data_IF_727888477053
#
_entry.id   IF_727888477053
#
_cell.length_a   1.000
_cell.length_b   1.000
_cell.length_c   1.000
_cell.angle_alpha   90.00
_cell.angle_beta   90.00
_cell.angle_gamma   90.00
#
_symmetry.space_group_name_H-M   'P 1'
#
loop_
_entity.id
_entity.type
_entity.pdbx_description
1 polymer ?
#
# COMPACT_ATOMS: atom_id res chain seq x y z
N UNK A 1 -20.75 10.19 57.33
CA UNK A 1 -20.32 10.86 56.27
C UNK A 1 -19.94 9.28 55.49
N UNK A 2 -20.91 9.81 54.14
CA UNK A 2 -20.96 8.75 53.36
C UNK A 2 -20.34 9.69 52.00
N UNK A 3 -19.05 8.31 51.81
CA UNK A 3 -18.25 8.45 50.95
C UNK A 3 -18.58 8.27 49.44
N UNK A 4 -18.80 9.26 48.55
CA UNK A 4 -19.17 9.62 47.19
C UNK A 4 -18.27 8.44 46.33
N UNK A 5 -18.44 7.64 45.90
CA UNK A 5 -17.16 6.55 45.09
C UNK A 5 -17.71 7.16 43.42
N UNK A 6 -17.05 7.74 43.15
CA UNK A 6 -16.87 8.60 41.46
C UNK A 6 -16.85 7.17 40.92
N UNK A 7 -17.81 6.34 40.53
CA UNK A 7 -17.90 5.95 39.23
C UNK A 7 -18.73 6.20 38.41
N UNK A 8 -17.93 6.89 37.26
CA UNK A 8 -18.91 7.71 36.58
C UNK A 8 -17.61 8.18 35.16
N UNK A 9 -16.49 7.97 35.17
CA UNK A 9 -15.71 8.58 33.71
C UNK A 9 -14.56 7.61 33.12
N UNK A 10 -15.15 6.49 33.17
CA UNK A 10 -13.87 5.81 32.59
C UNK A 10 -14.50 5.12 31.29
N UNK A 11 -15.47 5.31 30.33
CA UNK A 11 -15.94 4.88 29.56
C UNK A 11 -16.06 6.21 28.07
N UNK A 12 -15.42 7.04 28.11
CA UNK A 12 -15.38 7.89 27.24
C UNK A 12 -14.00 8.72 26.43
N UNK A 13 -12.84 7.92 26.33
CA UNK A 13 -11.84 7.70 25.66
C UNK A 13 -11.44 6.77 24.43
N UNK A 14 -12.87 6.14 23.71
CA UNK A 14 -12.40 4.66 23.43
C UNK A 14 -13.05 4.68 22.17
N UNK A 15 -13.24 6.02 21.41
CA UNK A 15 -13.80 6.41 20.03
C UNK A 15 -12.87 7.50 19.16
N UNK A 16 -12.57 6.81 18.29
CA UNK A 16 -11.70 7.63 17.12
C UNK A 16 -10.41 6.67 16.87
N UNK A 17 -10.28 5.41 17.00
CA UNK A 17 -9.62 4.80 16.48
C UNK A 17 -9.89 2.88 15.88
N UNK A 18 -11.10 3.04 15.66
CA UNK A 18 -12.07 2.07 14.90
C UNK A 18 -12.52 2.99 13.84
N UNK A 19 -12.33 3.02 12.72
CA UNK A 19 -12.14 3.27 11.00
C UNK A 19 -11.54 2.52 10.01
N UNK A 20 -11.90 1.58 9.47
CA UNK A 20 -10.51 0.94 8.46
C UNK A 20 -10.87 -0.74 8.92
N UNK A 21 -11.06 -1.38 9.64
CA UNK A 21 -11.21 -2.89 9.91
C UNK A 21 -12.41 -3.10 8.60
N UNK A 22 -11.48 -3.51 7.28
CA UNK A 22 -12.65 -3.54 6.16
C UNK A 22 -12.58 -5.40 6.47
N UNK A 23 -13.82 -5.88 6.00
CA UNK A 23 -13.97 -7.31 5.55
C UNK A 23 -12.97 -7.81 4.36
N UNK A 24 -12.97 -8.96 3.86
CA UNK A 24 -12.22 -9.84 3.02
C UNK A 24 -12.97 -10.23 2.05
N UNK A 25 -12.26 -9.90 0.53
CA UNK A 25 -12.98 -10.54 -0.75
C UNK A 25 -11.80 -10.55 -1.68
N UNK A 26 -11.52 -11.54 -2.63
CA UNK A 26 -10.65 -12.17 -3.02
C UNK A 26 -9.18 -11.52 -4.06
N UNK A 27 -8.60 -10.49 -4.48
CA UNK A 27 -8.17 -10.40 -4.84
C UNK A 27 -7.27 -8.81 -5.53
N UNK A 28 -6.09 -8.68 -5.85
CA UNK A 28 -5.62 -7.32 -6.56
C UNK A 28 -6.03 -6.01 -7.36
N UNK A 29 -6.77 -5.03 -7.61
CA UNK A 29 -7.18 -4.48 -8.59
C UNK A 29 -5.92 -3.92 -9.06
N UNK A 30 -5.90 -4.36 -10.51
CA UNK A 30 -4.90 -4.44 -11.52
C UNK A 30 -4.64 -3.30 -12.52
N UNK A 31 -5.42 -2.05 -11.77
CA UNK A 31 -6.21 -0.99 -12.59
C UNK A 31 -5.97 -0.47 -13.65
N UNK A 32 -6.08 -2.10 -15.14
CA UNK A 32 -6.48 -2.04 -16.04
C UNK A 32 -8.27 -1.35 -16.24
N UNK A 33 -8.17 -1.11 -17.06
CA UNK A 33 -9.62 -0.41 -18.02
C UNK A 33 -10.31 -1.70 -17.92
N UNK A 34 -11.27 -2.10 -16.57
CA UNK A 34 -12.27 -3.37 -16.48
C UNK A 34 -13.05 -3.47 -17.62
N UNK A 35 -13.40 -4.56 -18.34
CA UNK A 35 -13.48 -5.13 -19.63
C UNK A 35 -15.46 -4.47 -19.55
N UNK A 36 -15.16 -3.29 -20.52
CA UNK A 36 -15.90 -2.63 -21.30
C UNK A 36 -15.13 -1.77 -21.98
N UNK A 37 -15.83 -1.64 -23.29
CA UNK A 37 -15.22 -1.52 -24.49
C UNK A 37 -15.58 0.45 -24.62
N UNK A 38 -15.98 1.13 -23.50
CA UNK A 38 -15.79 2.58 -23.02
C UNK A 38 -15.78 2.37 -21.06
N UNK A 39 -14.83 1.50 -20.92
CA UNK A 39 -14.52 1.77 -19.22
C UNK A 39 -13.76 2.52 -19.29
N UNK A 40 -14.18 3.88 -17.76
CA UNK A 40 -13.14 4.57 -17.27
C UNK A 40 -11.91 3.63 -16.57
N UNK A 41 -10.80 3.80 -16.66
CA UNK A 41 -9.84 3.63 -16.20
C UNK A 41 -9.50 3.61 -14.74
N UNK A 42 -9.30 2.66 -13.80
CA UNK A 42 -9.37 3.44 -12.27
C UNK A 42 -7.38 2.97 -12.35
N UNK A 43 -6.91 3.73 -10.97
CA UNK A 43 -5.79 3.36 -10.61
C UNK A 43 -6.23 1.57 -9.87
N UNK A 44 -4.32 0.99 -9.96
CA UNK A 44 -4.66 -0.41 -9.59
C UNK A 44 -4.31 -0.39 -7.63
N UNK A 45 -3.98 -1.11 -7.07
CA UNK A 45 -3.75 -1.06 -5.99
C UNK A 45 -2.05 -1.84 -6.03
N UNK A 46 -1.48 -1.02 -4.33
CA UNK A 46 -0.38 -1.64 -3.89
C UNK A 46 -0.46 -2.80 -3.60
N UNK A 47 0.59 -3.34 -4.04
CA UNK A 47 0.72 -4.78 -3.43
C UNK A 47 2.03 -4.74 -2.48
N UNK A 48 2.80 -5.74 -1.69
CA UNK A 48 4.00 -6.25 -1.05
C UNK A 48 4.34 -7.15 -1.90
N UNK A 49 5.75 -7.47 -1.90
CA UNK A 49 6.56 -8.76 -2.25
C UNK A 49 7.90 -8.79 -1.50
N UNK A 50 7.92 -10.17 -0.80
CA UNK A 50 9.04 -10.50 -0.40
C UNK A 50 9.72 -11.55 -0.35
N UNK A 51 11.03 -11.73 -0.46
CA UNK A 51 11.62 -12.64 -0.88
C UNK A 51 12.89 -13.24 -0.09
N UNK A 52 13.22 -14.65 -0.21
CA UNK A 52 14.32 -15.24 0.33
C UNK A 52 15.20 -15.37 -0.52
N UNK A 53 15.72 -14.94 -0.96
CA UNK A 53 17.31 -15.32 -1.86
C UNK A 53 18.08 -16.69 -1.53
N UNK A 54 17.70 -17.44 -0.87
CA UNK A 54 18.62 -18.77 -0.46
C UNK A 54 17.56 -19.97 -0.07
N UNK A 55 16.45 -19.82 0.07
CA UNK A 55 15.59 -20.62 -0.24
C UNK A 55 14.64 -20.63 -1.37
N UNK A 56 14.93 -19.43 -2.19
CA UNK A 56 14.62 -19.59 -3.98
C UNK A 56 12.98 -19.29 -3.22
N UNK A 57 12.58 -18.54 -2.51
CA UNK A 57 10.45 -19.01 -2.23
C UNK A 57 10.07 -17.08 -2.15
N UNK A 58 9.27 -16.62 -2.37
CA UNK A 58 8.70 -15.52 -2.27
C UNK A 58 7.29 -15.37 -1.78
N UNK A 59 6.99 -14.59 -0.77
CA UNK A 59 5.51 -13.99 -0.48
C UNK A 59 5.13 -12.77 -0.87
N UNK A 60 4.26 -12.65 -1.13
CA UNK A 60 3.16 -11.42 -2.17
C UNK A 60 1.64 -11.39 -1.19
N UNK A 61 1.66 -10.42 -0.83
CA UNK A 61 -0.14 -10.04 -0.59
C UNK A 61 -0.07 -8.45 -1.33
N UNK A 62 -1.44 -8.39 -1.59
CA UNK A 62 -2.19 -6.84 -1.54
C UNK A 62 -2.25 -6.27 -0.41
N UNK A 63 -2.31 -5.14 -0.56
CA UNK A 63 -2.41 -4.24 0.79
C UNK A 63 -3.74 -3.35 0.41
N UNK A 64 -4.88 -3.75 -0.21
CA UNK A 64 -6.11 -2.90 0.14
C UNK A 64 -6.00 -1.59 -0.17
N UNK A 65 -5.58 -1.26 -1.13
CA UNK A 65 -5.23 0.39 -0.78
C UNK A 65 -4.84 0.45 -2.38
N UNK A 66 -5.95 1.66 -2.90
CA UNK A 66 -5.49 2.22 -4.42
C UNK A 66 -4.39 3.03 -4.69
N UNK A 67 -3.82 3.10 -6.05
CA UNK A 67 -2.76 4.06 -5.40
C UNK A 67 -3.67 5.29 -5.67
N UNK A 68 -4.46 5.85 -5.73
CA UNK A 68 -5.27 7.07 -5.97
C UNK A 68 -5.36 7.42 -4.28
N UNK A 69 -6.00 6.20 -3.69
CA UNK A 69 -6.40 6.12 -1.95
C UNK A 69 -4.99 6.35 -1.14
N UNK A 70 -3.80 5.76 -1.73
CA UNK A 70 -2.59 6.26 -1.06
C UNK A 70 -1.91 7.85 -1.48
N UNK A 71 -1.99 7.98 -2.52
CA UNK A 71 -1.34 9.51 -2.97
C UNK A 71 -2.58 10.32 -1.93
N UNK A 72 -3.42 10.44 -2.34
CA UNK A 72 -4.74 11.47 -1.48
C UNK A 72 -4.51 11.49 -0.44
N UNK A 73 -4.12 10.13 0.61
CA UNK A 73 -3.55 9.98 1.73
C UNK A 73 -2.52 9.98 2.74
N UNK A 74 -1.29 10.19 1.26
CA UNK A 74 0.12 9.66 2.06
C UNK A 74 0.41 10.31 3.00
N UNK A 75 -0.10 11.57 3.67
CA UNK A 75 0.61 12.70 4.81
C UNK A 75 0.05 11.95 5.93
N UNK A 76 -0.48 10.37 6.14
CA UNK A 76 -0.74 9.73 7.15
C UNK A 76 -0.28 8.37 7.00
N UNK A 77 -0.03 8.25 8.29
CA UNK A 77 0.73 6.85 8.35
C UNK A 77 -0.03 5.76 8.27
N UNK A 78 0.64 4.24 7.74
CA UNK A 78 -0.71 3.34 7.57
C UNK A 78 0.08 2.17 8.18
N UNK A 79 -0.39 1.11 8.72
CA UNK A 79 -0.18 0.02 9.09
C UNK A 79 -0.92 -1.48 8.30
N UNK A 80 -0.71 -1.95 7.97
CA UNK A 80 -0.98 -3.25 7.07
C UNK A 80 -0.19 -4.44 7.67
N UNK A 81 -1.29 -5.25 8.42
CA UNK A 81 -1.41 -6.16 9.27
C UNK A 81 -0.60 -7.10 8.06
N UNK A 82 0.08 -8.67 7.95
CA UNK A 82 0.47 -9.55 7.02
C UNK A 82 -0.47 -10.68 7.60
N UNK A 83 -0.76 -11.36 6.85
CA UNK A 83 -1.93 -12.30 7.09
C UNK A 83 -0.59 -13.54 7.60
N UNK A 84 -1.08 -14.69 8.45
CA UNK A 84 -0.84 -15.87 8.92
C UNK A 84 -0.04 -16.46 7.94
N UNK A 85 -0.26 -16.50 6.43
CA UNK A 85 0.74 -17.32 5.61
C UNK A 85 2.04 -16.45 5.45
N UNK A 86 2.25 -15.43 5.59
CA UNK A 86 3.38 -14.53 5.80
C UNK A 86 4.60 -15.15 7.21
N UNK A 87 3.66 -14.81 8.31
CA UNK A 87 4.11 -15.86 9.43
C UNK A 87 4.63 -17.15 9.21
N UNK A 88 3.74 -17.94 8.87
CA UNK A 88 3.81 -19.43 8.81
C UNK A 88 5.61 -19.53 7.71
N UNK A 89 5.41 -18.68 6.06
CA UNK A 89 6.10 -18.95 5.51
C UNK A 89 7.63 -18.15 6.13
N UNK A 90 7.52 -16.92 6.75
CA UNK A 90 8.22 -16.16 7.51
C UNK A 90 9.66 -16.81 8.56
N UNK A 91 8.75 -17.81 9.40
CA UNK A 91 9.40 -19.07 10.05
C UNK A 91 10.18 -19.44 9.65
N UNK A 92 9.74 -19.81 8.44
CA UNK A 92 10.67 -21.50 7.64
C UNK A 92 11.41 -20.75 6.64
N UNK A 93 12.02 -19.16 6.70
CA UNK A 93 12.89 -18.49 5.54
C UNK A 93 14.00 -18.77 6.28
N UNK A 94 15.27 -18.38 4.90
CA UNK A 94 16.27 -18.03 5.92
C UNK A 94 16.34 -16.63 5.37
N UNK A 95 17.63 -15.80 6.56
CA UNK A 95 17.90 -14.55 6.60
C UNK A 95 19.06 -14.05 6.29
N UNK A 96 19.51 -12.96 5.54
CA UNK A 96 18.03 -11.97 5.45
C UNK A 96 17.36 -11.84 4.28
N UNK A 97 15.64 -11.14 4.11
CA UNK A 97 15.52 -10.95 3.62
C UNK A 97 15.05 -9.58 2.90
N UNK A 98 14.08 -10.02 1.59
CA UNK A 98 14.53 -8.37 0.98
C UNK A 98 13.07 -8.08 0.69
N UNK A 99 12.21 -6.65 0.23
CA UNK A 99 11.31 -6.39 0.42
C UNK A 99 11.10 -5.59 -0.70
N UNK A 100 9.73 -5.43 -1.37
CA UNK A 100 9.40 -3.57 -1.87
C UNK A 100 7.96 -3.81 -1.90
N UNK A 101 7.48 -2.56 -2.21
CA UNK A 101 6.23 -2.42 -2.41
C UNK A 101 6.20 -1.64 -4.19
N UNK A 102 5.14 -2.12 -4.78
CA UNK A 102 4.38 -1.12 -5.92
C UNK A 102 2.97 -1.38 -5.99
N UNK A 103 2.67 -0.30 -7.23
CA UNK A 103 1.40 0.05 -7.68
C UNK A 103 1.33 0.65 -8.69
N UNK A 104 0.42 -0.02 -9.97
CA UNK A 104 0.72 0.89 -11.08
C UNK A 104 -0.90 1.62 -11.12
N UNK A 105 -1.03 2.68 -11.99
CA UNK A 105 -1.93 3.50 -11.89
C UNK A 105 -2.49 3.32 -13.96
N UNK A 106 -3.40 2.27 -14.50
CA UNK A 106 -2.92 2.61 -16.12
C UNK A 106 -4.01 2.98 -17.01
N UNK A 107 -4.71 4.53 -16.35
CA UNK A 107 -5.52 5.43 -16.51
C UNK A 107 -5.99 5.30 -18.31
N UNK A 108 -6.63 5.18 -18.66
CA UNK A 108 -6.45 5.27 -20.44
C UNK A 108 -6.54 6.72 -20.71
N UNK A 109 -5.03 6.25 -21.63
CA UNK A 109 -4.53 8.09 -22.25
C UNK A 109 -3.37 7.99 -21.27
N UNK A 110 -1.90 8.33 -21.82
CA UNK A 110 -0.87 8.79 -21.12
C UNK A 110 -0.96 10.31 -21.04
N UNK A 111 -1.85 10.75 -21.22
CA UNK A 111 -1.73 12.25 -20.96
C UNK A 111 -3.07 12.92 -19.78
N UNK A 112 -3.34 11.96 -19.19
CA UNK A 112 -3.80 11.68 -17.62
C UNK A 112 -2.65 11.94 -16.60
N UNK A 113 -2.48 13.40 -15.85
CA UNK A 113 -1.29 13.04 -14.51
C UNK A 113 -1.30 12.00 -13.43
N UNK A 114 -2.11 11.88 -13.54
CA UNK A 114 -2.16 10.36 -12.77
C UNK A 114 -2.25 8.89 -13.40
N UNK A 115 -1.56 9.02 -14.70
CA UNK A 115 -1.17 7.88 -15.37
C UNK A 115 0.27 7.73 -14.78
N UNK A 116 0.67 6.46 -14.30
CA UNK A 116 2.07 5.68 -13.69
C UNK A 116 2.33 5.15 -13.09
N UNK A 117 3.00 5.09 -12.05
CA UNK A 117 3.56 3.65 -10.62
C UNK A 117 3.95 4.34 -9.93
N UNK A 118 3.76 3.86 -8.58
CA UNK A 118 4.10 4.20 -7.44
C UNK A 118 4.76 2.67 -7.47
N UNK A 119 6.24 3.16 -7.04
CA UNK A 119 7.49 2.46 -6.82
C UNK A 119 8.23 2.34 -5.45
N UNK A 120 8.50 1.62 -5.23
CA UNK A 120 9.49 1.61 -4.05
C UNK A 120 11.14 1.77 -3.99
N UNK A 121 11.41 2.38 -3.68
CA UNK A 121 13.47 2.59 -3.55
C UNK A 121 14.00 2.60 -2.26
N UNK A 122 15.04 1.94 -2.48
CA UNK A 122 15.83 1.77 -0.73
C UNK A 122 16.30 3.29 -0.69
N UNK A 123 16.15 3.79 0.76
CA UNK A 123 16.33 4.89 1.26
C UNK A 123 17.74 5.24 1.21
N UNK A 124 18.41 6.36 0.83
CA UNK A 124 19.54 6.75 0.70
C UNK A 124 20.19 6.60 -0.63
N UNK A 125 19.87 5.23 -1.58
CA UNK A 125 20.17 5.06 -3.27
C UNK A 125 20.50 6.35 -3.86
N UNK A 126 21.07 6.21 -4.99
CA UNK A 126 21.21 7.48 -6.63
C UNK A 126 19.45 7.40 -7.05
N UNK A 127 18.99 8.49 -7.30
CA UNK A 127 17.58 8.48 -8.41
C UNK A 127 18.57 7.85 -9.64
N UNK A 128 17.41 7.63 -10.32
CA UNK A 128 17.16 7.25 -11.57
C UNK A 128 17.40 9.03 -12.42
N UNK A 129 17.78 8.54 -13.96
CA UNK A 129 18.52 9.79 -14.21
C UNK A 129 16.56 9.66 -14.85
N UNK A 130 16.81 11.09 -15.65
CA UNK A 130 15.13 11.49 -16.37
C UNK A 130 14.62 10.62 -17.39
N UNK A 131 13.18 9.85 -17.18
CA UNK A 131 13.01 8.63 -17.59
C UNK A 131 11.94 9.12 -18.86
N UNK A 132 11.58 8.65 -20.34
CA UNK A 132 10.86 8.77 -21.25
C UNK A 132 9.62 7.84 -20.81
N UNK A 133 8.14 8.43 -21.15
CA UNK A 133 6.86 8.11 -21.37
C UNK A 133 6.81 6.83 -21.73
N UNK A 134 7.76 6.03 -22.77
CA UNK A 134 7.77 4.63 -23.42
C UNK A 134 8.38 4.20 -22.10
N UNK A 135 9.04 4.57 -21.39
CA UNK A 135 9.77 3.59 -20.11
C UNK A 135 8.65 3.35 -19.06
N UNK A 136 7.73 4.68 -18.92
CA UNK A 136 7.32 4.64 -18.09
C UNK A 136 6.23 3.28 -18.29
N UNK A 137 5.34 3.66 -19.77
CA UNK A 137 4.37 2.75 -20.15
C UNK A 137 4.54 1.28 -19.92
N UNK A 138 6.04 0.74 -20.45
CA UNK A 138 6.75 -0.40 -20.11
C UNK A 138 6.51 -0.85 -18.49
N UNK A 139 7.11 0.20 -17.51
CA UNK A 139 6.48 -0.27 -15.99
C UNK A 139 5.48 -0.58 -15.65
N UNK A 140 4.38 1.00 -16.09
CA UNK A 140 2.95 0.44 -16.04
C UNK A 140 2.21 -0.98 -16.37
N UNK A 141 3.01 -1.65 -17.78
CA UNK A 141 2.77 -2.47 -17.95
C UNK A 141 3.22 -4.16 -17.08
N UNK A 142 4.37 -3.73 -16.74
CA UNK A 142 5.15 -4.51 -15.97
C UNK A 142 4.56 -5.05 -14.47
N UNK A 143 4.47 -3.75 -14.08
CA UNK A 143 3.43 -4.01 -12.96
C UNK A 143 2.25 -4.38 -12.67
N UNK A 144 1.21 -3.66 -14.19
CA UNK A 144 -0.08 -4.52 -14.19
C UNK A 144 0.00 -6.46 -14.19
N UNK A 145 1.14 -6.66 -14.80
CA UNK A 145 1.42 -7.99 -15.34
C UNK A 145 1.58 -8.87 -14.07
N UNK A 146 2.07 -8.39 -13.30
CA UNK A 146 2.30 -9.18 -11.67
C UNK A 146 1.35 -8.75 -11.18
N UNK A 147 0.40 -8.11 -10.54
CA UNK A 147 -0.60 -7.58 -10.75
C UNK A 147 -1.60 -9.05 -10.51
N UNK A 148 -1.46 -9.14 -12.56
CA UNK A 148 -2.79 -10.11 -12.62
C UNK A 148 -2.16 -11.52 -12.42
N UNK A 149 -0.37 -11.61 -12.54
CA UNK A 149 -0.36 -13.15 -12.00
C UNK A 149 -0.28 -13.57 -10.29
N UNK A 150 -0.38 -12.40 -9.54
CA UNK A 150 -0.39 -12.62 -8.05
C UNK A 150 -2.13 -12.60 -8.17
N UNK A 151 -3.32 -12.27 -8.86
CA UNK A 151 -4.37 -12.60 -8.64
C UNK A 151 -4.93 -14.25 -9.38
N UNK A 152 -3.98 -14.52 -10.35
CA UNK A 152 -4.34 -16.04 -10.46
C UNK A 152 -3.54 -16.86 -9.69
N UNK A 153 -3.20 -16.77 -8.96
CA UNK A 153 -2.05 -17.59 -7.66
C UNK A 153 -2.43 -18.23 -6.79
N UNK A 154 -3.11 -16.78 -6.23
CA UNK A 154 -4.08 -16.68 -5.07
C UNK A 154 -4.96 -17.29 -5.27
N UNK A 155 -5.98 -17.11 -6.14
CA UNK A 155 -6.60 -18.51 -6.53
C UNK A 155 -6.51 -19.55 -6.37
N UNK A 156 -5.46 -19.97 -6.77
CA UNK A 156 -4.91 -21.37 -6.99
C UNK A 156 -4.38 -21.85 -5.51
N UNK A 157 -4.41 -21.11 -4.76
CA UNK A 157 -3.93 -21.31 -3.24
C UNK A 157 -4.91 -21.00 -2.61
N UNK A 158 -5.87 -20.37 -2.47
CA UNK A 158 -7.00 -20.21 -1.75
C UNK A 158 -8.33 -20.66 -2.27
N UNK A 159 -8.85 -21.64 -1.87
CA UNK A 159 -10.33 -21.94 -2.42
C UNK A 159 -11.50 -21.74 -2.58
N UNK A 160 -12.39 -21.42 -3.16
CA UNK A 160 -13.16 -20.28 -3.43
C UNK A 160 -12.98 -18.74 -3.50
N UNK A 161 -11.73 -18.47 -4.07
CA UNK A 161 -11.17 -17.67 -4.88
C UNK A 161 -11.91 -16.96 -6.28
N UNK A 162 -12.06 -15.73 -6.63
CA UNK A 162 -11.76 -15.18 -8.01
C UNK A 162 -11.17 -14.03 -8.59
N UNK A 163 -10.42 -14.81 -9.50
CA UNK A 163 -9.40 -13.66 -9.82
C UNK A 163 -9.90 -11.87 -9.87
N UNK A 164 -11.12 -11.41 -9.40
CA UNK A 164 -11.75 -10.21 -10.23
C UNK A 164 -12.53 -9.56 -8.62
N UNK A 165 -12.55 -10.30 -7.59
CA UNK A 165 -12.83 -9.96 -6.80
C UNK A 165 -12.45 -9.24 -5.32
N UNK A 166 -11.98 -7.72 -5.75
CA UNK A 166 -10.73 -6.91 -5.03
C UNK A 166 -10.63 -6.22 -3.77
N UNK A 167 -11.11 -7.26 -2.83
CA UNK A 167 -10.87 -6.41 -1.14
C UNK A 167 -10.86 -7.61 -0.29
N UNK A 168 -9.80 -8.41 0.02
CA UNK A 168 -9.30 -9.39 0.54
C UNK A 168 -8.18 -9.41 0.79
N UNK A 169 -7.43 -8.82 -0.10
CA UNK A 169 -6.04 -8.67 0.06
C UNK A 169 -5.07 -9.95 -0.16
N UNK A 170 -5.64 -11.05 -0.90
CA UNK A 170 -5.04 -12.44 -1.03
C UNK A 170 -3.58 -12.06 -0.39
N UNK A 171 -3.00 -13.33 -0.26
CA UNK A 171 -1.64 -13.48 -0.18
C UNK A 171 -1.21 -14.97 -1.23
N UNK A 172 0.16 -14.60 -1.51
CA UNK A 172 0.66 -15.96 -2.19
C UNK A 172 1.83 -16.06 -1.46
N UNK A 173 2.36 -17.80 -1.22
CA UNK A 173 3.60 -18.06 -1.41
C UNK A 173 4.05 -18.44 -2.65
N UNK A 174 5.02 -18.44 -2.96
CA UNK A 174 5.62 -19.30 -4.47
C UNK A 174 7.07 -19.59 -4.28
N UNK A 175 6.89 -20.44 -5.26
CA UNK A 175 8.51 -20.90 -5.32
C UNK A 175 9.19 -21.19 -6.68
N UNK A 176 10.33 -21.00 -6.52
CA UNK A 176 11.16 -21.31 -7.80
C UNK A 176 10.56 -21.66 -9.54
N UNK A 177 9.51 -22.76 -9.10
CA UNK A 177 9.05 -23.47 -10.35
C UNK A 177 8.36 -22.23 -10.86
N UNK A 178 7.64 -21.39 -10.56
CA UNK A 178 6.63 -20.62 -11.09
C UNK A 178 7.77 -19.20 -11.20
N UNK A 179 8.50 -18.71 -12.41
CA UNK A 179 8.64 -18.27 -13.06
C UNK A 179 8.52 -16.49 -12.65
N UNK A 180 7.09 -16.40 -13.46
CA UNK A 180 6.35 -15.34 -13.31
C UNK A 180 5.99 -14.97 -12.01
N UNK A 181 5.62 -15.52 -11.00
CA UNK A 181 5.37 -15.21 -9.33
C UNK A 181 6.95 -14.76 -9.02
N UNK A 182 7.47 -15.16 -9.32
CA UNK A 182 9.27 -14.64 -8.79
C UNK A 182 10.14 -13.19 -9.51
N UNK A 183 9.34 -12.62 -9.08
CA UNK A 183 10.27 -11.14 -9.94
C UNK A 183 11.97 -11.11 -9.50
N UNK A 184 12.59 -11.72 -9.73
CA UNK A 184 13.87 -12.57 -9.43
C UNK A 184 15.14 -11.21 -8.83
N UNK A 185 14.94 -10.22 -9.29
CA UNK A 185 15.22 -8.65 -8.84
C UNK A 185 14.56 -7.66 -8.89
N UNK A 186 13.91 -7.44 -7.30
CA UNK A 186 13.96 -6.49 -6.58
C UNK A 186 13.79 -4.95 -7.56
N UNK A 187 12.66 -4.64 -8.44
CA UNK A 187 12.60 -3.62 -9.33
C UNK A 187 13.58 -3.50 -9.96
N UNK A 188 14.66 -4.26 -9.77
CA UNK A 188 16.16 -3.57 -11.07
C UNK A 188 16.12 -4.30 -12.57
N UNK A 189 17.00 -5.12 -12.41
CA UNK A 189 17.49 -5.42 -13.76
C UNK A 189 16.26 -5.96 -14.87
N UNK A 190 14.84 -6.49 -14.34
CA UNK A 190 14.07 -7.00 -15.11
C UNK A 190 12.86 -5.88 -15.88
N UNK A 191 13.50 -4.21 -15.04
CA UNK A 191 12.46 -3.18 -15.27
C UNK A 191 13.55 -2.72 -16.07
N UNK A 192 14.93 -2.58 -16.46
CA UNK A 192 15.55 -2.28 -17.31
C UNK A 192 15.91 -0.84 -16.63
N UNK A 193 16.12 -0.34 -15.59
CA UNK A 193 16.28 0.89 -15.00
C UNK A 193 17.76 0.71 -14.15
N UNK A 194 18.47 1.61 -14.93
CA UNK A 194 20.36 1.92 -14.47
C UNK A 194 20.10 2.17 -12.93
N UNK A 195 20.42 1.80 -12.23
CA UNK A 195 20.60 2.43 -11.04
C UNK A 195 19.47 2.50 -9.74
N UNK A 196 18.43 1.84 -10.43
CA UNK A 196 17.00 2.10 -9.12
C UNK A 196 17.39 0.57 -8.60
N UNK A 197 17.50 1.13 -7.24
CA UNK A 197 17.46 0.17 -5.90
C UNK A 197 16.11 -0.11 -5.49
N UNK A 198 15.12 -0.90 -5.80
CA UNK A 198 13.86 -0.65 -5.93
C UNK A 198 13.44 -1.98 -4.51
N UNK A 199 14.91 -2.52 -3.69
CA UNK A 199 13.82 -3.60 -2.27
C UNK A 199 15.06 -2.82 -1.58
N UNK A 200 14.60 -2.99 -0.38
CA UNK A 200 15.33 -2.90 1.15
C UNK A 200 15.69 -4.23 1.42
N UNK A 201 16.59 -4.55 2.14
CA UNK A 201 16.91 -5.75 2.66
C UNK A 201 16.41 -5.85 4.19
N UNK A 202 16.14 -6.75 4.64
CA UNK A 202 15.42 -6.66 6.44
C UNK A 202 15.84 -8.43 7.25
N UNK A 203 16.50 -7.96 8.20
CA UNK A 203 16.73 -9.19 8.84
C UNK A 203 15.67 -9.40 9.88
N UNK A 204 15.18 -10.94 10.31
CA UNK A 204 13.98 -10.93 11.21
C UNK A 204 15.01 -10.62 12.48
N UNK A 205 13.77 -9.75 12.72
CA UNK A 205 14.00 -9.06 14.11
C UNK A 205 13.00 -7.58 14.06
N UNK A 206 13.06 -7.34 15.55
CA UNK A 206 12.21 -6.17 16.12
C UNK A 206 12.85 -4.75 14.93
N UNK A 207 13.59 -4.51 14.50
CA UNK A 207 14.68 -3.52 14.00
C UNK A 207 14.30 -3.63 12.19
N UNK A 208 13.68 -2.87 11.55
CA UNK A 208 14.02 -2.58 10.21
C UNK A 208 15.18 -2.42 9.77
N UNK A 209 16.18 -3.36 9.01
CA UNK A 209 17.85 -2.70 8.76
C UNK A 209 17.61 -1.63 7.70
N UNK A 210 16.70 -1.52 6.87
CA UNK A 210 16.96 -1.07 5.60
C UNK A 210 15.46 -0.75 5.55
N UNK A 211 14.81 0.78 5.22
CA UNK A 211 13.48 1.14 4.83
C UNK A 211 13.35 1.76 3.24
N UNK A 212 12.37 1.89 2.58
CA UNK A 212 12.05 2.44 0.79
C UNK A 212 11.22 3.82 1.14
N UNK A 213 11.95 4.29 0.50
CA UNK A 213 11.24 5.52 0.01
C UNK A 213 10.14 5.13 -1.15
N UNK A 214 9.01 5.67 -1.22
CA UNK A 214 8.30 5.63 -2.04
C UNK A 214 8.34 6.46 -3.34
N UNK A 215 8.30 6.26 -4.51
CA UNK A 215 7.94 7.80 -5.64
C UNK A 215 6.83 7.01 -6.54
N UNK A 216 5.97 8.34 -6.97
CA UNK A 216 5.04 8.36 -8.01
C UNK A 216 6.04 8.56 -9.27
N UNK A 217 6.01 7.90 -10.21
CA UNK A 217 6.75 8.49 -11.21
C UNK A 217 5.12 7.99 -12.03
N UNK A 218 5.36 9.41 -12.72
CA UNK A 218 3.74 9.68 -13.69
C UNK A 218 4.13 10.62 -15.17
N UNK A 219 3.00 10.52 -15.83
CA UNK A 219 2.93 11.63 -17.06
C UNK A 219 2.64 12.98 -16.18
N UNK A 220 3.72 13.75 -16.87
CA UNK A 220 3.37 15.21 -16.54
C UNK A 220 1.84 15.71 -17.14
N UNK A 221 0.98 15.24 -17.62
CA UNK A 221 -0.53 15.61 -18.17
C UNK A 221 -0.34 16.22 -19.31
N UNK A 222 -1.34 16.42 -20.23
CA UNK A 222 -1.30 16.78 -21.11
C UNK A 222 -0.97 16.33 -22.18
N UNK A 223 -0.66 16.94 -23.48
CA UNK A 223 0.28 16.51 -24.45
C UNK A 223 1.21 15.81 -24.60
N UNK A 224 1.35 14.36 -24.28
CA UNK A 224 2.85 13.67 -24.06
C UNK A 224 3.10 13.29 -25.19
N UNK A 225 4.26 13.16 -25.94
CA UNK A 225 5.25 11.99 -26.87
C UNK A 225 5.87 10.61 -25.84
N UNK A 226 5.92 10.02 -26.78
CA UNK A 226 6.99 9.34 -26.50
C UNK A 226 8.47 9.71 -26.02
N UNK A 227 8.52 10.78 -26.13
CA UNK A 227 10.30 11.07 -25.59
C UNK A 227 9.94 11.89 -24.50
N UNK A 228 8.78 12.43 -24.32
CA UNK A 228 8.51 13.79 -23.21
C UNK A 228 9.15 12.60 -21.74
N UNK A 229 9.41 13.26 -20.98
CA UNK A 229 9.68 13.22 -19.53
C UNK A 229 9.10 12.90 -18.64
N UNK A 230 8.40 11.73 -18.22
CA UNK A 230 7.89 11.34 -16.80
C UNK A 230 7.93 12.11 -15.63
N UNK A 231 7.25 12.52 -14.66
CA UNK A 231 7.35 13.60 -13.61
C UNK A 231 7.94 12.19 -12.58
N UNK A 232 8.32 13.51 -11.36
CA UNK A 232 9.22 12.16 -10.25
C UNK A 232 8.95 12.86 -9.09
N UNK A 233 7.67 12.03 -8.59
CA UNK A 233 7.43 13.42 -7.01
C UNK A 233 7.87 11.73 -5.53
N UNK A 234 9.09 12.04 -5.21
CA UNK A 234 9.14 10.80 -3.62
C UNK A 234 7.93 11.72 -2.97
N UNK A 235 7.74 10.63 -2.51
CA UNK A 235 6.73 10.82 -1.16
C UNK A 235 7.20 10.99 0.16
N UNK A 236 6.67 12.10 0.71
CA UNK A 236 7.25 12.54 2.20
C UNK A 236 6.97 11.57 3.75
N UNK A 237 7.83 10.33 3.28
CA UNK A 237 7.91 9.29 4.35
C UNK A 237 8.74 7.66 4.13
N UNK A 238 8.57 7.03 4.52
CA UNK A 238 9.26 5.36 4.18
C UNK A 238 8.43 4.35 4.22
N UNK A 239 8.64 3.38 3.76
CA UNK A 239 7.94 2.30 4.08
C UNK A 239 9.45 0.90 5.37
N UNK A 240 8.88 0.51 6.40
CA UNK A 240 9.57 -0.68 6.77
C UNK A 240 8.60 -2.08 6.96
N UNK A 241 9.60 -2.94 6.78
CA UNK A 241 8.79 -4.37 7.30
C UNK A 241 9.22 -5.02 8.70
N UNK A 242 8.24 -4.70 9.37
CA UNK A 242 8.48 -5.68 10.74
C UNK A 242 8.54 -6.94 10.77
N UNK A 243 9.52 -7.85 10.72
CA UNK A 243 8.84 -9.59 10.14
C UNK A 243 8.65 -10.02 11.54
N UNK A 244 8.89 -9.90 12.30
CA UNK A 244 8.45 -10.03 13.56
C UNK A 244 7.09 -9.93 13.84
N UNK A 245 6.48 -8.89 13.64
CA UNK A 245 5.21 -8.47 14.07
C UNK A 245 4.47 -8.80 12.72
N UNK A 246 4.56 -9.51 11.95
CA UNK A 246 4.04 -9.78 10.21
C UNK A 246 3.41 -8.15 10.12
N UNK A 247 4.10 -7.11 9.94
CA UNK A 247 3.65 -5.66 9.58
C UNK A 247 4.11 -5.08 8.83
N UNK A 248 3.62 -4.42 7.64
CA UNK A 248 4.26 -3.44 7.06
C UNK A 248 3.49 -2.36 7.71
N UNK A 249 4.98 -0.98 7.53
CA UNK A 249 4.58 0.22 8.04
C UNK A 249 4.84 1.35 6.85
N UNK A 250 3.99 2.09 6.27
CA UNK A 250 4.35 3.61 5.87
C UNK A 250 4.16 4.68 7.10
N UNK A 251 5.60 5.15 7.59
CA UNK A 251 5.55 6.23 8.06
C UNK A 251 5.94 7.57 7.46
N UNK A 252 4.60 8.35 7.37
CA UNK A 252 4.93 9.68 6.96
C UNK A 252 5.56 10.78 7.91
N UNK A 253 6.26 11.44 7.17
CA UNK A 253 6.93 12.81 8.01
C UNK A 253 6.58 13.56 8.53
N UNK A 254 5.39 13.72 7.28
CA UNK A 254 4.25 15.38 7.48
C UNK A 254 3.80 14.98 8.89
N UNK A 255 4.22 16.18 10.02
CA UNK A 255 3.53 16.38 10.89
C UNK A 255 2.27 16.40 11.19
N UNK A 256 1.57 15.99 11.76
CA UNK A 256 0.20 15.71 12.08
C UNK A 256 -0.61 17.32 12.25
N UNK A 257 -0.94 18.12 11.50
CA UNK A 257 -1.83 19.57 11.30
C UNK A 257 -2.72 18.99 13.00
N UNK A 258 -2.26 19.92 13.63
CA UNK A 258 -3.20 19.73 14.84
C UNK A 258 -4.46 20.49 14.86
N UNK A 259 -5.44 19.91 14.92
CA UNK A 259 -6.89 20.33 14.74
C UNK A 259 -7.01 21.65 15.54
N UNK A 260 -7.37 22.66 14.38
CA UNK A 260 -7.79 23.95 14.82
C UNK A 260 -8.66 24.22 16.45
N UNK A 261 -8.62 24.89 17.37
CA UNK A 261 -8.99 25.24 18.26
C UNK A 261 -10.62 25.21 18.84
N UNK A 262 -10.76 26.11 17.07
CA UNK A 262 -12.21 26.39 16.64
C UNK A 262 -13.36 25.04 16.53
N UNK A 263 -12.58 23.91 16.26
CA UNK A 263 -13.14 22.53 15.17
C UNK A 263 -13.85 22.04 16.39
N UNK A 264 -12.55 21.85 17.90
CA UNK A 264 -13.07 21.49 19.22
C UNK A 264 -13.95 22.16 20.05
N UNK A 265 -13.59 23.37 20.11
CA UNK A 265 -14.99 24.20 19.86
C UNK A 265 -16.48 23.85 19.71
N UNK A 266 -16.11 23.40 18.34
CA UNK A 266 -17.71 23.68 17.53
C UNK A 266 -17.92 22.18 17.99
N UNK A 267 -17.09 21.19 17.97
CA UNK A 267 -17.78 19.48 18.31
C UNK A 267 -17.87 19.75 19.69
N UNK A 268 -17.70 20.23 20.61
CA UNK A 268 -18.04 20.53 22.18
C UNK A 268 -19.32 20.96 22.59
N UNK A 269 -19.87 22.02 21.56
CA UNK A 269 -20.94 22.53 21.46
C UNK A 269 -21.84 21.75 20.81
N UNK A 270 -21.52 20.78 19.95
CA UNK A 270 -22.60 20.08 19.35
C UNK A 270 -22.96 18.85 20.02
N UNK A 271 -21.98 18.40 20.79
CA UNK A 271 -22.32 17.36 22.27
C UNK A 271 -22.61 18.30 23.11
N UNK A 272 -22.65 19.34 23.37
CA UNK A 272 -23.64 20.34 24.64
C UNK A 272 -24.93 20.28 24.03
N UNK A 273 -25.30 20.36 23.13
CA UNK A 273 -26.77 21.01 22.13
C UNK A 273 -27.27 19.40 22.25
N UNK A 274 -26.38 18.02 22.04
CA UNK A 274 -27.06 16.68 22.36
C UNK A 274 -27.42 16.26 23.42
N UNK A 275 -26.74 16.95 24.29
CA UNK A 275 -26.86 16.27 26.10
C UNK A 275 -28.33 17.02 26.53
N UNK A 276 -28.47 18.23 25.79
CA UNK A 276 -29.91 19.48 25.82
C UNK A 276 -30.76 18.68 25.49
N UNK A 277 -31.06 18.32 24.57
CA UNK A 277 -31.99 17.63 23.87
C UNK A 277 -32.41 15.88 24.61
N UNK A 278 -31.41 15.26 25.13
CA UNK A 278 -31.83 14.28 25.59
C UNK A 278 -32.67 14.32 26.90
N UNK A 279 -32.64 15.43 27.46
CA UNK A 279 -33.10 15.95 28.97
C UNK A 279 -35.13 16.22 28.68
N UNK A 280 -35.65 16.10 27.44
CA UNK A 280 -36.77 16.44 27.13
C UNK A 280 -38.13 15.17 27.28
N UNK A 281 -37.85 14.04 28.07
CA UNK A 281 -39.02 12.72 28.11
C UNK A 281 -39.20 12.77 29.28
N UNK A 282 -40.49 12.73 30.10
CA UNK A 282 -41.04 12.30 31.44
C UNK A 282 -41.12 13.41 32.29
N UNK A 283 -42.64 14.20 32.18
CA UNK A 283 -43.52 14.53 33.20
C UNK A 283 -44.27 13.30 33.37
#
# INVERSE_FOLDING_TARGET
MKLIQQRGYRWLAAICLVAGTGSAHAAINNGAPLIQASGTGSSGELYLNVWDALATTSYSIDLGTTVDDFLAGKQLSRTWSLDQKFADWASSTSDPLTFNVAGNSSYLGTGNANYGVVLSRREGASAPGGIAMTTLATWTTKVRDRANALNIAQVAQNPGATATDFEADLSEVTTSTFPTSYFNKAWGTTMSIPGWIGSAVVRNGETPDQNLDLFFVHSPGGTVLGSTQAAFDKLDGFLSLDVANAKLVWTSNVAPVPVPGAAWLFLSGILAALRLQRRTVAA
#
